data_IF_255301346909
#
_entry.id   IF_255301346909
#
_cell.length_a   1.000
_cell.length_b   1.000
_cell.length_c   1.000
_cell.angle_alpha   90.00
_cell.angle_beta   90.00
_cell.angle_gamma   90.00
#
_symmetry.space_group_name_H-M   'P 1'
#
loop_
_entity.id
_entity.type
_entity.pdbx_description
1 polymer ?
#
# COMPACT_ATOMS: atom_id res chain seq x y z
N UNK A 1 -3.29 -2.02 81.92
CA UNK A 1 -2.01 -1.83 82.53
C UNK A 1 -1.11 -1.61 81.62
N UNK A 2 -1.27 -0.24 81.77
CA UNK A 2 -0.08 1.06 81.27
C UNK A 2 1.31 0.65 81.94
N UNK A 3 2.38 0.99 81.68
CA UNK A 3 2.61 2.31 81.31
C UNK A 3 3.82 2.74 80.62
N UNK A 4 4.50 3.72 79.89
CA UNK A 4 4.88 5.05 80.54
C UNK A 4 6.14 5.70 79.57
N UNK A 5 6.18 6.63 78.54
CA UNK A 5 6.85 7.85 77.77
C UNK A 5 8.76 7.44 78.79
N UNK A 6 9.33 7.73 77.21
CA UNK A 6 10.10 8.37 77.31
C UNK A 6 10.79 9.18 75.91
N UNK A 7 10.59 10.36 76.03
CA UNK A 7 11.77 11.22 75.13
C UNK A 7 13.03 11.24 75.26
N UNK A 8 13.83 11.44 74.36
CA UNK A 8 14.79 12.03 74.40
C UNK A 8 15.02 13.34 73.26
N UNK A 9 15.14 14.60 73.82
CA UNK A 9 15.79 15.28 73.78
C UNK A 9 17.01 15.88 72.22
N UNK A 10 16.19 16.74 71.85
CA UNK A 10 17.65 17.34 70.24
C UNK A 10 18.56 17.90 70.96
N UNK A 11 19.44 17.28 69.91
CA UNK A 11 21.18 17.99 69.69
C UNK A 11 21.07 18.99 68.83
N UNK A 12 21.34 20.18 68.98
CA UNK A 12 21.50 20.96 67.67
C UNK A 12 23.14 20.79 67.51
N UNK A 13 22.91 20.45 65.90
CA UNK A 13 24.39 20.45 65.44
C UNK A 13 24.30 21.30 64.34
N UNK A 14 25.46 22.27 64.57
CA UNK A 14 25.75 23.27 63.50
C UNK A 14 26.51 22.95 62.02
N UNK A 15 25.39 23.42 61.14
CA UNK A 15 25.75 23.10 60.14
C UNK A 15 26.56 24.22 59.53
N UNK A 16 27.57 24.07 59.01
CA UNK A 16 28.36 24.20 58.22
C UNK A 16 28.40 25.00 57.12
N UNK A 17 28.13 26.03 56.41
CA UNK A 17 27.87 25.80 55.38
C UNK A 17 29.06 26.09 54.38
N UNK A 18 28.95 24.79 53.19
CA UNK A 18 30.01 24.90 52.51
C UNK A 18 29.58 25.54 51.04
N UNK A 19 30.51 26.41 50.46
CA UNK A 19 30.17 27.85 49.14
C UNK A 19 29.80 26.12 47.87
N UNK A 20 28.28 26.33 47.71
CA UNK A 20 28.19 25.90 46.85
C UNK A 20 28.89 26.62 45.18
N UNK A 21 29.51 25.87 44.78
CA UNK A 21 30.23 25.83 43.50
C UNK A 21 29.20 25.67 42.27
N UNK A 22 28.56 27.03 41.65
CA UNK A 22 28.04 26.67 40.61
C UNK A 22 28.82 26.41 39.65
N UNK A 23 28.51 25.35 39.31
CA UNK A 23 28.31 24.88 37.75
C UNK A 23 27.39 24.83 37.02
N UNK A 24 27.98 26.42 35.80
CA UNK A 24 27.34 26.67 34.81
C UNK A 24 27.57 25.76 33.58
N UNK A 25 26.35 24.32 33.99
CA UNK A 25 26.63 23.27 32.75
C UNK A 25 25.77 24.46 31.43
N UNK A 26 26.31 24.79 30.46
CA UNK A 26 26.46 25.20 29.34
C UNK A 26 25.89 24.10 28.54
N UNK A 27 24.29 24.19 28.86
CA UNK A 27 23.83 22.90 27.76
C UNK A 27 23.80 23.92 26.34
N UNK A 28 24.64 23.64 25.96
CA UNK A 28 24.84 23.61 23.97
C UNK A 28 23.18 22.93 23.49
N UNK A 29 22.31 24.29 23.98
CA UNK A 29 21.32 23.83 22.92
C UNK A 29 22.14 23.30 21.72
N UNK A 30 22.14 21.74 21.06
CA UNK A 30 22.33 21.75 19.74
C UNK A 30 20.79 21.35 19.15
N UNK A 31 20.56 22.33 18.62
CA UNK A 31 19.69 22.52 17.44
C UNK A 31 19.40 21.36 16.95
N UNK A 32 18.58 20.68 16.86
CA UNK A 32 18.45 19.69 15.56
C UNK A 32 18.62 20.32 14.27
N UNK A 33 19.83 19.82 13.48
CA UNK A 33 20.17 20.27 12.19
C UNK A 33 18.92 20.30 11.83
N UNK A 34 18.46 20.85 11.28
CA UNK A 34 17.38 22.04 10.35
C UNK A 34 18.17 22.22 9.36
N UNK A 35 19.24 21.24 8.90
CA UNK A 35 19.31 21.17 7.49
C UNK A 35 17.98 20.62 6.84
N UNK A 36 16.83 21.66 6.79
CA UNK A 36 16.01 21.49 5.63
C UNK A 36 16.90 20.73 3.99
N UNK A 37 16.82 20.25 3.89
CA UNK A 37 17.41 19.49 3.06
C UNK A 37 17.06 20.04 1.54
N UNK A 38 17.45 21.18 0.66
CA UNK A 38 17.42 22.05 -0.12
C UNK A 38 17.75 21.08 -1.25
N UNK A 39 17.01 19.82 -1.55
CA UNK A 39 17.48 18.70 -2.36
C UNK A 39 17.87 19.35 -3.77
N UNK A 40 17.38 20.08 -4.31
CA UNK A 40 17.93 20.57 -5.46
C UNK A 40 19.18 20.97 -6.20
N UNK A 41 20.06 21.01 -4.88
CA UNK A 41 21.38 21.17 -4.76
C UNK A 41 22.41 20.22 -4.86
N UNK A 42 21.59 18.96 -4.80
CA UNK A 42 21.79 17.72 -5.24
C UNK A 42 22.72 16.85 -6.58
N UNK A 43 23.66 16.15 -6.62
CA UNK A 43 23.88 16.34 -8.09
C UNK A 43 22.47 15.06 -8.29
N UNK A 44 22.05 14.31 -7.85
CA UNK A 44 20.65 13.42 -8.06
C UNK A 44 19.28 14.04 -8.35
N UNK A 45 19.37 15.40 -7.95
CA UNK A 45 17.84 15.73 -8.10
C UNK A 45 18.34 17.24 -9.13
N UNK A 46 19.34 17.46 -9.28
CA UNK A 46 20.13 18.21 -10.96
C UNK A 46 19.32 16.79 -12.00
N UNK A 47 20.14 15.90 -12.04
CA UNK A 47 19.74 14.92 -13.09
C UNK A 47 18.16 14.63 -13.17
N UNK A 48 17.35 14.76 -12.03
CA UNK A 48 15.73 14.39 -12.11
C UNK A 48 15.20 15.71 -12.28
N UNK A 49 15.46 16.86 -12.51
CA UNK A 49 15.34 18.12 -12.67
C UNK A 49 15.20 18.21 -14.23
N UNK A 50 16.69 17.70 -14.82
CA UNK A 50 16.88 17.61 -16.13
C UNK A 50 15.96 17.03 -17.05
N UNK A 51 15.90 15.30 -16.28
CA UNK A 51 14.77 14.25 -16.85
C UNK A 51 13.39 14.82 -17.08
N UNK A 52 13.02 16.45 -16.19
CA UNK A 52 11.70 15.84 -15.88
C UNK A 52 11.03 17.76 -17.14
N UNK A 53 12.68 18.51 -17.23
CA UNK A 53 12.80 19.73 -18.71
C UNK A 53 12.61 18.51 -19.71
N UNK A 54 13.50 17.63 -20.19
CA UNK A 54 13.20 17.13 -21.17
C UNK A 54 11.74 16.44 -21.74
N UNK A 55 10.79 15.90 -20.31
CA UNK A 55 9.40 15.66 -20.44
C UNK A 55 8.78 17.03 -20.54
N UNK A 56 9.27 17.68 -20.60
CA UNK A 56 7.92 19.27 -20.92
C UNK A 56 7.92 19.98 -19.58
N UNK A 57 8.48 19.54 -18.49
CA UNK A 57 8.19 20.47 -17.15
C UNK A 57 8.99 21.51 -16.95
N UNK A 58 8.81 22.50 -16.74
CA UNK A 58 9.50 23.85 -16.48
C UNK A 58 10.41 23.49 -15.63
N UNK A 59 11.96 23.66 -15.71
CA UNK A 59 12.94 23.64 -14.96
C UNK A 59 12.82 24.17 -13.84
N UNK A 60 12.29 25.69 -13.74
CA UNK A 60 12.74 26.52 -12.36
C UNK A 60 11.35 25.81 -11.52
N UNK A 61 10.46 25.19 -12.09
CA UNK A 61 9.52 25.31 -11.27
C UNK A 61 9.86 23.88 -10.24
N UNK A 62 10.23 22.39 -11.50
CA UNK A 62 10.68 21.85 -10.70
C UNK A 62 11.78 22.07 -9.47
N UNK A 63 12.96 22.58 -9.88
CA UNK A 63 13.99 22.66 -8.56
C UNK A 63 13.35 23.58 -7.60
N UNK A 64 12.30 24.56 -7.82
CA UNK A 64 11.44 25.42 -6.64
C UNK A 64 10.54 24.27 -6.09
N UNK A 65 10.19 23.32 -6.10
CA UNK A 65 9.07 22.28 -5.46
C UNK A 65 10.29 21.14 -4.75
N UNK A 66 11.46 20.69 -5.79
CA UNK A 66 12.56 20.30 -4.89
C UNK A 66 13.23 20.96 -3.63
N UNK A 67 13.68 22.34 -4.11
CA UNK A 67 14.03 22.98 -2.39
C UNK A 67 12.55 23.54 -1.20
N UNK A 68 11.52 23.12 -1.74
CA UNK A 68 10.73 22.82 -0.95
C UNK A 68 9.96 21.14 -0.41
N UNK A 69 10.76 20.59 -0.80
CA UNK A 69 10.54 19.34 -0.20
C UNK A 69 11.80 19.07 0.83
N UNK A 70 10.63 18.37 1.87
CA UNK A 70 11.75 17.70 3.19
C UNK A 70 12.08 16.43 3.81
N UNK A 71 13.24 16.10 3.87
CA UNK A 71 14.00 15.18 4.25
C UNK A 71 13.04 14.69 5.67
N UNK A 72 12.13 13.54 5.44
CA UNK A 72 11.57 12.45 6.46
C UNK A 72 11.87 11.37 6.60
N UNK A 73 12.83 11.59 8.48
CA UNK A 73 13.79 10.67 9.17
C UNK A 73 12.28 9.26 9.20
N UNK A 74 11.40 9.86 9.77
CA UNK A 74 10.22 8.67 10.06
C UNK A 74 9.82 7.75 8.50
N UNK A 75 9.74 8.31 7.11
CA UNK A 75 9.97 7.48 6.18
C UNK A 75 11.00 6.43 6.22
N UNK A 76 12.12 6.75 6.07
CA UNK A 76 13.76 5.80 6.48
C UNK A 76 13.04 5.39 7.25
N UNK A 77 12.67 5.29 8.58
CA UNK A 77 12.24 4.05 9.32
C UNK A 77 10.83 3.55 9.46
N UNK A 78 10.45 3.76 8.46
CA UNK A 78 9.26 2.90 8.24
C UNK A 78 9.90 2.13 7.20
N UNK A 79 10.23 2.46 6.26
CA UNK A 79 11.15 1.00 4.75
C UNK A 79 11.81 0.51 5.29
N UNK A 80 12.26 0.82 6.49
CA UNK A 80 13.54 0.04 7.14
C UNK A 80 12.99 -1.11 7.86
N UNK A 81 11.72 -1.07 8.47
CA UNK A 81 11.13 -2.09 9.45
C UNK A 81 10.82 -3.53 8.05
N UNK A 82 10.89 -5.00 8.82
CA UNK A 82 10.33 -5.62 7.82
C UNK A 82 9.32 -5.53 7.34
N UNK A 83 8.95 -5.44 6.56
CA UNK A 83 7.90 -5.81 5.89
C UNK A 83 6.90 -7.27 6.43
N UNK A 84 5.69 -7.31 6.26
CA UNK A 84 4.87 -8.25 6.75
C UNK A 84 5.47 -9.77 6.17
N UNK A 85 6.58 -10.00 5.95
CA UNK A 85 7.04 -10.94 5.64
C UNK A 85 6.71 -12.74 6.66
N UNK A 86 6.38 -11.93 7.72
CA UNK A 86 6.77 -12.63 9.26
C UNK A 86 5.26 -13.14 9.71
N UNK A 87 4.19 -12.74 8.94
CA UNK A 87 2.53 -12.98 9.16
C UNK A 87 2.44 -14.54 8.22
N UNK A 88 1.89 -15.39 9.33
CA UNK A 88 1.47 -16.84 8.03
C UNK A 88 -0.07 -15.81 7.66
N UNK A 89 -0.35 -17.02 6.23
CA UNK A 89 -1.61 -16.55 6.02
C UNK A 89 -3.10 -16.31 6.72
N UNK A 90 -3.67 -17.34 7.49
CA UNK A 90 -4.50 -17.08 8.58
C UNK A 90 -4.43 -16.05 9.40
N UNK A 91 -3.48 -15.33 9.80
CA UNK A 91 -3.08 -13.63 10.87
C UNK A 91 -3.13 -12.86 9.89
N UNK A 92 -2.73 -13.09 8.50
CA UNK A 92 -2.69 -11.78 7.58
C UNK A 92 -4.26 -11.97 6.83
N UNK A 93 -4.69 -12.59 6.72
CA UNK A 93 -6.32 -12.71 6.12
C UNK A 93 -7.01 -11.53 7.13
N UNK A 94 -6.60 -11.99 8.64
CA UNK A 94 -7.75 -11.73 9.51
C UNK A 94 -7.38 -9.67 9.36
N UNK A 95 -6.63 -8.80 9.09
CA UNK A 95 -6.16 -7.84 9.01
C UNK A 95 -7.14 -6.84 8.52
N UNK A 96 -7.76 -7.94 7.12
CA UNK A 96 -8.85 -7.08 6.21
C UNK A 96 -10.09 -7.94 5.75
N UNK A 97 -10.16 -9.02 6.28
CA UNK A 97 -11.31 -9.70 6.66
C UNK A 97 -12.43 -9.31 7.85
N UNK A 98 -12.56 -8.57 8.91
CA UNK A 98 -12.99 -7.91 9.45
C UNK A 98 -14.90 -7.45 9.34
N UNK A 99 -15.62 -7.89 10.02
CA UNK A 99 -17.13 -8.02 9.72
C UNK A 99 -16.81 -5.84 9.54
N UNK A 100 -16.55 -5.27 9.74
CA UNK A 100 -16.47 -3.63 9.66
C UNK A 100 -15.98 -3.24 8.19
N UNK A 101 -15.03 -4.23 8.02
CA UNK A 101 -14.58 -3.82 6.69
C UNK A 101 -15.85 -4.23 5.67
N UNK A 102 -15.90 -5.25 5.64
CA UNK A 102 -17.13 -6.23 4.90
C UNK A 102 -18.23 -5.21 4.96
N UNK A 103 -18.90 -4.61 5.67
CA UNK A 103 -20.02 -4.15 6.04
C UNK A 103 -19.76 -2.21 5.67
N UNK A 104 -18.90 -1.60 5.72
CA UNK A 104 -18.63 -0.51 4.96
C UNK A 104 -18.55 -0.95 3.39
N UNK A 105 -17.66 -1.71 2.78
CA UNK A 105 -17.73 -2.32 1.59
C UNK A 105 -18.92 -2.16 0.99
N UNK A 106 -19.57 -2.93 1.44
CA UNK A 106 -21.30 -3.04 1.43
C UNK A 106 -21.88 -1.67 0.93
N UNK A 107 -21.86 -0.77 1.97
CA UNK A 107 -22.16 0.44 2.28
C UNK A 107 -21.45 1.37 0.77
N UNK A 108 -20.29 1.08 0.22
CA UNK A 108 -19.25 2.13 -0.46
C UNK A 108 -19.91 1.39 -1.90
N UNK A 109 -20.19 -0.05 -2.03
CA UNK A 109 -20.49 -0.48 -3.23
C UNK A 109 -22.21 0.33 -3.43
N UNK A 110 -23.26 -0.05 -2.45
CA UNK A 110 -24.32 1.03 -2.47
C UNK A 110 -24.09 2.51 -2.93
N UNK A 111 -23.46 3.07 -2.21
CA UNK A 111 -23.32 4.38 -2.72
C UNK A 111 -22.55 4.78 -4.17
N UNK A 112 -21.94 3.80 -4.75
CA UNK A 112 -21.30 3.92 -5.79
C UNK A 112 -21.82 2.79 -6.82
N UNK A 113 -23.43 2.50 -6.71
CA UNK A 113 -23.87 1.09 -7.58
C UNK A 113 -23.53 1.77 -8.92
N UNK A 114 -23.78 2.83 -9.68
CA UNK A 114 -23.96 3.30 -10.86
C UNK A 114 -22.78 3.43 -11.73
N UNK A 115 -21.85 4.12 -10.42
CA UNK A 115 -19.89 3.74 -11.27
C UNK A 115 -19.78 2.77 -11.81
N UNK A 116 -19.98 1.52 -10.36
CA UNK A 116 -19.36 0.37 -10.52
C UNK A 116 -19.79 -0.61 -11.10
N UNK A 117 -20.93 -0.18 -11.76
CA UNK A 117 -21.47 -1.35 -12.95
C UNK A 117 -21.22 -0.86 -13.96
N UNK A 118 -21.46 0.68 -14.50
CA UNK A 118 -20.39 1.11 -15.94
C UNK A 118 -19.17 1.32 -16.04
N UNK A 119 -17.96 0.75 -14.72
CA UNK A 119 -17.13 0.44 -15.06
C UNK A 119 -17.03 -1.07 -14.96
N UNK A 120 -17.64 -1.67 -14.66
CA UNK A 120 -17.44 -3.50 -14.70
C UNK A 120 -17.82 -3.72 -16.28
N UNK A 121 -18.79 -3.10 -16.87
CA UNK A 121 -19.33 -2.97 -18.00
C UNK A 121 -18.34 -3.14 -19.12
N UNK A 122 -17.51 -2.22 -18.53
CA UNK A 122 -16.67 -1.19 -19.83
C UNK A 122 -15.10 -2.23 -19.58
N UNK A 123 -14.80 -2.66 -17.94
CA UNK A 123 -13.52 -3.07 -17.99
C UNK A 123 -13.65 -4.42 -17.82
N UNK A 124 -14.60 -5.06 -17.89
CA UNK A 124 -14.59 -7.03 -17.57
C UNK A 124 -14.47 -6.65 -15.69
N UNK A 125 -14.12 -5.91 -15.10
CA UNK A 125 -13.76 -6.82 -13.75
C UNK A 125 -14.78 -6.22 -13.14
N UNK A 126 -15.41 -7.14 -12.27
CA UNK A 126 -16.51 -6.95 -11.02
C UNK A 126 -16.66 -6.26 -10.25
N UNK A 127 -17.82 -5.45 -9.38
CA UNK A 127 -17.46 -4.75 -8.87
C UNK A 127 -17.12 -4.93 -7.75
N UNK A 128 -16.95 -6.47 -6.93
CA UNK A 128 -16.52 -6.95 -5.62
C UNK A 128 -15.20 -6.28 -5.53
N UNK A 129 -14.98 -6.98 -6.78
CA UNK A 129 -12.86 -6.69 -6.52
C UNK A 129 -12.66 -5.09 -6.65
N UNK A 130 -12.70 -4.84 -7.33
CA UNK A 130 -12.85 -2.97 -7.21
C UNK A 130 -13.05 -2.66 -5.96
N UNK A 131 -13.95 -2.94 -5.35
CA UNK A 131 -14.63 -2.58 -4.35
C UNK A 131 -13.58 -2.77 -2.80
N UNK A 132 -13.41 -4.47 -2.90
CA UNK A 132 -12.18 -5.02 -2.84
C UNK A 132 -10.94 -4.40 -3.19
N UNK A 133 -9.99 -3.80 -3.68
CA UNK A 133 -9.03 -3.15 -3.82
C UNK A 133 -9.06 -2.52 -2.76
N UNK A 134 -10.06 -1.12 -2.87
CA UNK A 134 -10.38 0.28 -2.23
C UNK A 134 -10.13 -0.41 -0.86
N UNK A 135 -11.01 -1.24 -0.63
CA UNK A 135 -11.17 -1.01 1.15
C UNK A 135 -9.98 -2.15 1.75
N UNK A 136 -9.23 -3.29 0.75
CA UNK A 136 -7.52 -3.59 1.26
C UNK A 136 -6.74 -2.44 1.15
N UNK A 137 -6.60 -1.54 0.43
CA UNK A 137 -5.45 -0.16 0.51
C UNK A 137 -5.77 0.86 1.34
N UNK A 138 -7.02 1.52 1.21
CA UNK A 138 -7.51 3.01 1.90
C UNK A 138 -8.17 2.51 2.62
N UNK A 139 -8.94 1.15 3.20
CA UNK A 139 -10.04 1.38 4.24
C UNK A 139 -11.25 2.40 3.44
N UNK A 140 -11.59 2.18 1.96
CA UNK A 140 -12.35 3.00 1.28
C UNK A 140 -12.27 4.16 0.96
N UNK A 141 -11.51 4.05 1.17
CA UNK A 141 -10.89 6.19 1.56
C UNK A 141 -10.85 6.87 2.58
N UNK A 142 -10.51 6.34 3.44
CA UNK A 142 -10.50 6.53 5.05
C UNK A 142 -8.72 6.57 5.51
N UNK A 143 -8.34 5.78 5.20
CA UNK A 143 -6.57 6.07 5.19
C UNK A 143 -5.77 5.84 4.21
N UNK A 144 -5.44 7.02 3.40
CA UNK A 144 -4.91 7.25 1.68
C UNK A 144 -3.76 7.67 2.29
N UNK A 145 -3.30 8.08 3.75
CA UNK A 145 -2.06 8.83 3.61
C UNK A 145 -1.91 10.18 4.54
N UNK A 146 -0.81 10.26 5.14
CA UNK A 146 -0.68 11.62 5.59
C UNK A 146 0.65 12.72 5.15
N UNK A 147 1.73 12.02 4.39
CA UNK A 147 3.24 12.57 4.05
C UNK A 147 2.44 13.02 2.53
N UNK A 148 3.29 14.12 2.84
CA UNK A 148 3.47 14.58 1.06
C UNK A 148 3.92 14.22 0.41
N UNK A 149 3.70 14.03 -0.76
CA UNK A 149 3.82 13.12 -1.66
C UNK A 149 5.31 13.48 -2.29
N UNK A 150 5.48 14.26 -2.81
CA UNK A 150 6.83 14.96 -2.86
C UNK A 150 8.00 14.69 -1.79
N UNK A 151 7.79 14.79 -0.39
CA UNK A 151 8.59 14.72 0.82
C UNK A 151 8.86 13.26 0.50
N UNK A 152 7.83 12.47 0.69
CA UNK A 152 8.32 10.98 0.47
C UNK A 152 8.95 10.37 -0.28
N UNK A 153 8.54 10.46 -2.14
CA UNK A 153 9.74 10.15 -3.04
C UNK A 153 10.88 10.89 -2.88
N UNK A 154 10.83 12.67 -2.99
CA UNK A 154 12.37 12.87 -2.75
C UNK A 154 13.24 12.04 -1.33
N UNK A 155 12.46 11.86 -0.28
CA UNK A 155 13.62 11.15 0.53
C UNK A 155 13.61 10.06 0.50
N UNK A 156 13.19 9.01 -0.54
CA UNK A 156 13.29 7.71 -0.85
C UNK A 156 14.36 7.79 -1.59
N UNK A 157 13.91 8.84 -2.80
CA UNK A 157 15.18 8.96 -4.33
C UNK A 157 16.47 9.05 -3.52
N UNK A 158 16.77 10.23 -2.36
CA UNK A 158 17.93 11.08 -2.96
C UNK A 158 18.71 9.76 -1.24
N UNK A 159 17.89 9.55 -0.11
CA UNK A 159 18.59 8.88 0.99
C UNK A 159 17.63 7.48 1.39
N UNK A 160 17.47 7.10 0.58
CA UNK A 160 17.30 5.68 0.49
C UNK A 160 18.02 4.45 -0.82
N UNK A 161 19.45 4.42 -0.97
CA UNK A 161 20.00 3.87 -2.13
C UNK A 161 19.46 2.39 -2.49
N UNK A 162 19.06 1.51 -1.27
CA UNK A 162 18.52 0.35 -1.58
C UNK A 162 17.22 -0.02 -2.54
N UNK A 163 16.77 1.28 -3.02
CA UNK A 163 15.61 1.41 -3.78
C UNK A 163 15.38 2.85 -4.72
N UNK A 164 16.69 3.89 -4.73
CA UNK A 164 17.18 4.81 -4.94
C UNK A 164 16.83 4.76 -6.51
N UNK A 165 16.79 4.33 -7.35
CA UNK A 165 16.37 4.12 -9.00
C UNK A 165 15.11 4.12 -8.77
N UNK A 166 14.38 3.21 -8.41
CA UNK A 166 12.80 2.94 -8.22
C UNK A 166 12.33 4.47 -8.04
N UNK A 167 12.44 4.80 -6.96
CA UNK A 167 11.90 6.23 -6.05
C UNK A 167 12.53 7.53 -7.19
N UNK A 168 13.66 7.24 -7.66
CA UNK A 168 13.84 8.18 -8.36
C UNK A 168 13.19 8.33 -9.58
N UNK A 169 12.61 7.00 -10.30
CA UNK A 169 11.62 6.99 -11.45
C UNK A 169 9.90 7.52 -11.38
N UNK A 170 9.44 7.25 -9.83
CA UNK A 170 8.65 7.87 -9.50
C UNK A 170 8.18 9.52 -9.01
N UNK A 171 9.72 9.78 -8.36
CA UNK A 171 9.78 11.07 -8.40
C UNK A 171 9.92 11.90 -9.78
N UNK A 172 10.32 11.47 -10.67
CA UNK A 172 10.11 12.35 -12.20
C UNK A 172 8.41 12.03 -12.70
N UNK A 173 7.79 10.70 -12.75
CA UNK A 173 6.37 10.26 -12.76
C UNK A 173 5.68 11.24 -12.35
N UNK A 174 5.86 12.02 -10.87
CA UNK A 174 5.05 12.83 -9.35
C UNK A 174 5.60 14.35 -10.49
N UNK A 175 6.53 14.81 -10.87
CA UNK A 175 6.48 15.86 -11.38
C UNK A 175 6.02 16.33 -12.19
N UNK A 176 5.87 15.00 -13.10
CA UNK A 176 5.20 15.18 -14.55
C UNK A 176 3.68 15.21 -14.32
N UNK A 177 3.20 14.31 -13.83
CA UNK A 177 1.63 14.39 -13.31
C UNK A 177 1.18 15.51 -12.23
N UNK A 178 1.89 16.10 -11.42
CA UNK A 178 1.07 17.56 -11.12
C UNK A 178 1.93 18.66 -11.53
N UNK A 179 2.41 18.25 -12.68
CA UNK A 179 2.84 19.93 -13.66
C UNK A 179 1.45 19.23 -14.91
N UNK A 180 1.07 18.48 -15.27
CA UNK A 180 0.60 17.55 -16.33
C UNK A 180 -1.07 18.40 -15.67
N UNK A 181 -1.20 17.78 -14.62
CA UNK A 181 -2.53 18.23 -14.17
C UNK A 181 -3.15 19.39 -13.40
N UNK A 182 -2.19 20.30 -13.35
CA UNK A 182 -2.61 21.53 -12.76
C UNK A 182 -3.03 21.47 -11.21
N UNK A 183 -2.22 20.50 -10.42
CA UNK A 183 -2.87 19.94 -9.06
C UNK A 183 -1.13 21.17 -8.35
N UNK A 184 -1.40 21.20 -7.01
CA UNK A 184 -0.62 21.63 -6.08
C UNK A 184 0.25 20.54 -5.80
N UNK A 185 2.11 20.35 -5.71
CA UNK A 185 2.30 19.24 -5.51
C UNK A 185 2.53 18.87 -3.91
N UNK A 186 2.76 20.22 -3.46
CA UNK A 186 2.92 20.09 -1.85
C UNK A 186 1.71 19.79 -0.94
N UNK A 187 0.05 20.30 -1.93
CA UNK A 187 -0.68 20.00 -1.28
C UNK A 187 -1.41 18.03 -0.85
N UNK A 188 -0.63 17.35 -2.30
CA UNK A 188 -1.40 16.42 -2.91
C UNK A 188 -0.16 14.92 -1.62
N UNK A 189 -1.39 14.82 -0.39
CA UNK A 189 -0.97 13.48 0.26
C UNK A 189 -1.23 12.13 -0.43
N UNK A 190 -0.11 11.32 0.41
CA UNK A 190 0.11 9.61 0.44
C UNK A 190 0.68 8.89 1.71
N UNK A 191 1.14 7.60 0.76
CA UNK A 191 1.62 6.59 1.83
C UNK A 191 3.08 6.96 2.19
N UNK A 192 3.68 7.11 3.29
CA UNK A 192 5.28 6.54 3.57
C UNK A 192 5.85 6.49 2.03
N UNK A 193 5.60 5.92 1.33
CA UNK A 193 6.00 5.61 0.00
C UNK A 193 5.58 6.06 -1.40
N UNK A 194 5.09 7.10 -1.16
CA UNK A 194 4.65 7.84 -2.10
C UNK A 194 3.52 7.07 -2.93
N UNK A 195 2.31 6.20 -2.34
CA UNK A 195 1.13 5.90 -2.92
C UNK A 195 0.16 6.99 -2.83
N UNK A 196 -0.39 6.78 -3.62
CA UNK A 196 -1.51 8.25 -3.74
C UNK A 196 -2.82 7.88 -4.14
N UNK A 197 -3.93 8.49 -3.35
CA UNK A 197 -5.32 8.39 -3.14
C UNK A 197 -6.30 7.03 -2.90
N UNK A 198 -7.27 6.80 -2.85
CA UNK A 198 -8.00 5.64 -2.74
C UNK A 198 -7.33 4.18 -3.34
N UNK A 199 -6.97 4.28 -4.59
CA UNK A 199 -6.68 3.10 -4.82
C UNK A 199 -4.83 2.85 -4.44
N UNK A 200 -4.08 3.82 -3.85
CA UNK A 200 -2.87 3.98 -3.45
C UNK A 200 -1.76 3.87 -4.89
N UNK A 201 -2.17 4.51 -5.90
CA UNK A 201 -1.51 4.36 -7.17
C UNK A 201 0.15 5.38 -6.88
N UNK A 202 1.12 4.77 -7.36
CA UNK A 202 2.60 5.61 -7.51
C UNK A 202 2.03 6.01 -8.69
N UNK A 203 3.15 7.25 -8.75
CA UNK A 203 2.95 8.18 -9.99
C UNK A 203 3.27 7.87 -11.19
N UNK A 204 3.89 6.83 -11.52
CA UNK A 204 3.96 5.96 -12.95
C UNK A 204 2.88 5.35 -12.76
N UNK A 205 1.94 4.51 -11.97
CA UNK A 205 0.62 3.82 -12.14
C UNK A 205 -0.19 5.12 -12.49
N UNK A 206 -0.48 6.28 -12.29
CA UNK A 206 -1.41 7.20 -12.09
C UNK A 206 -1.12 7.88 -13.30
N UNK A 207 -0.11 7.82 -13.87
CA UNK A 207 -0.04 8.32 -15.52
C UNK A 207 -0.21 7.90 -16.63
N UNK A 208 -0.17 6.20 -16.61
CA UNK A 208 -0.41 5.22 -17.51
C UNK A 208 -1.83 4.38 -17.16
N UNK A 209 -2.50 4.53 -15.54
CA UNK A 209 -4.10 3.76 -15.75
C UNK A 209 -4.92 4.82 -14.87
N UNK A 210 -4.55 5.78 -14.32
CA UNK A 210 -5.64 6.50 -13.85
C UNK A 210 -6.32 7.14 -14.84
N UNK A 211 -7.96 7.30 -14.57
CA UNK A 211 -8.84 7.77 -15.82
C UNK A 211 -9.78 8.52 -15.12
N UNK A 212 -9.80 9.49 -16.01
CA UNK A 212 -11.44 10.62 -14.95
C UNK A 212 -12.73 9.32 -15.72
N UNK A 213 -13.81 9.27 -14.99
CA UNK A 213 -14.26 8.39 -14.92
C UNK A 213 -15.96 9.37 -16.08
N UNK A 214 -15.71 10.47 -15.62
CA UNK A 214 -16.68 11.35 -17.12
C UNK A 214 -16.18 11.77 -18.02
N UNK A 215 -14.85 11.54 -18.34
CA UNK A 215 -13.71 11.99 -19.31
C UNK A 215 -13.37 13.34 -19.21
N UNK A 216 -13.58 14.14 -18.27
CA UNK A 216 -13.49 15.34 -18.25
C UNK A 216 -12.47 15.84 -17.24
N UNK A 217 -10.90 16.67 -17.63
CA UNK A 217 -9.81 16.62 -16.83
C UNK A 217 -8.58 15.38 -16.69
N UNK A 218 -8.10 16.20 -15.50
CA UNK A 218 -7.18 15.05 -15.17
C UNK A 218 -7.50 14.17 -13.98
N UNK A 219 -7.41 12.95 -13.88
CA UNK A 219 -8.12 12.41 -12.99
C UNK A 219 -8.30 12.15 -11.49
N UNK A 220 -8.81 12.29 -11.26
CA UNK A 220 -9.30 12.92 -9.35
C UNK A 220 -9.10 11.72 -8.34
N UNK A 221 -8.08 11.07 -8.10
CA UNK A 221 -7.97 9.31 -7.49
C UNK A 221 -8.03 10.03 -5.69
N UNK A 222 -7.91 10.73 -5.61
CA UNK A 222 -7.90 11.63 -4.38
C UNK A 222 -9.31 12.07 -3.34
N UNK A 223 -9.88 12.69 -4.07
CA UNK A 223 -11.00 13.35 -3.51
C UNK A 223 -12.13 13.23 -4.62
N UNK A 224 -12.61 12.23 -5.86
CA UNK A 224 -13.23 11.97 -6.75
C UNK A 224 -13.26 10.78 -6.81
N UNK A 225 -14.44 10.02 -5.67
CA UNK A 225 -14.07 8.69 -5.31
C UNK A 225 -14.47 7.83 -7.01
N UNK A 226 -15.33 8.20 -8.12
CA UNK A 226 -15.92 7.55 -9.30
C UNK A 226 -14.49 7.60 -10.30
N UNK A 227 -13.74 8.47 -10.08
CA UNK A 227 -12.52 8.18 -10.83
C UNK A 227 -11.51 7.32 -10.29
N UNK A 228 -11.18 7.18 -8.90
CA UNK A 228 -11.14 6.46 -7.94
C UNK A 228 -11.25 4.95 -8.86
N UNK A 229 -12.88 4.70 -8.58
CA UNK A 229 -12.86 3.24 -9.00
C UNK A 229 -12.70 3.06 -10.44
N UNK A 230 -12.93 4.46 -11.62
CA UNK A 230 -12.23 4.23 -12.83
C UNK A 230 -11.22 3.41 -13.26
N UNK A 231 -10.41 4.15 -12.24
CA UNK A 231 -8.64 3.83 -12.58
C UNK A 231 -8.12 2.74 -12.16
N UNK A 232 -9.10 2.71 -10.84
CA UNK A 232 -8.80 0.52 -10.44
C UNK A 232 -9.44 -0.31 -11.06
N UNK A 233 -10.65 -0.31 -12.08
CA UNK A 233 -11.35 -1.30 -13.10
C UNK A 233 -10.21 -1.11 -14.29
N UNK A 234 -9.69 0.46 -14.68
CA UNK A 234 -8.70 0.30 -15.81
C UNK A 234 -7.46 -0.31 -15.38
N UNK A 235 -6.79 -0.44 -14.62
CA UNK A 235 -5.75 -0.72 -14.44
C UNK A 235 -5.87 -2.51 -13.76
N UNK A 236 -6.94 -2.83 -13.87
CA UNK A 236 -6.67 -4.55 -13.59
C UNK A 236 -7.25 -4.57 -15.56
N UNK A 237 -7.95 -4.34 -15.91
CA UNK A 237 -7.96 -4.23 -17.20
C UNK A 237 -6.56 -4.20 -18.16
N UNK A 238 -6.02 -3.20 -18.09
CA UNK A 238 -4.98 -3.13 -18.48
C UNK A 238 -3.74 -4.42 -18.51
N UNK A 239 -3.81 -4.59 -17.01
CA UNK A 239 -2.92 -5.86 -16.66
C UNK A 239 -3.35 -7.34 -16.75
N UNK A 240 -4.77 -7.18 -18.10
CA UNK A 240 -5.12 -8.31 -18.74
C UNK A 240 -6.48 -9.31 -17.94
N UNK A 241 -7.01 -8.64 -17.40
CA UNK A 241 -8.16 -9.17 -16.57
C UNK A 241 -9.01 -9.73 -17.89
N UNK A 242 -9.64 -10.49 -17.36
CA UNK A 242 -10.85 -11.60 -18.17
C UNK A 242 -11.66 -11.45 -17.62
N UNK A 243 -12.93 -11.22 -18.42
CA UNK A 243 -14.23 -11.27 -17.80
C UNK A 243 -14.68 -12.45 -17.76
N UNK A 244 -15.45 -12.54 -16.72
CA UNK A 244 -16.41 -13.75 -16.59
C UNK A 244 -15.31 -15.35 -16.27
N UNK A 245 -13.95 -15.34 -16.51
CA UNK A 245 -12.82 -16.09 -15.61
C UNK A 245 -12.71 -15.87 -14.21
N UNK A 246 -12.41 -17.52 -13.88
CA UNK A 246 -12.30 -17.79 -12.32
C UNK A 246 -10.81 -16.96 -12.13
N UNK A 247 -10.72 -16.42 -10.59
CA UNK A 247 -9.82 -15.97 -9.80
C UNK A 247 -8.99 -17.12 -9.25
N UNK A 248 -9.41 -17.89 -8.73
CA UNK A 248 -8.67 -19.34 -7.72
C UNK A 248 -9.21 -20.26 -8.33
N UNK A 249 -9.29 -21.65 -8.38
CA UNK A 249 -9.82 -23.00 -7.78
C UNK A 249 -8.87 -23.43 -6.26
N UNK A 250 -9.76 -23.53 -5.64
CA UNK A 250 -9.40 -24.44 -4.16
C UNK A 250 -8.49 -25.55 -4.82
N UNK A 251 -7.22 -26.21 -4.15
CA UNK A 251 -6.98 -27.39 -4.61
C UNK A 251 -6.66 -28.64 -2.92
N UNK A 252 -6.27 -29.54 -3.49
CA UNK A 252 -5.65 -30.65 -2.54
C UNK A 252 -4.43 -31.05 -3.06
N UNK A 253 -3.24 -31.17 -2.33
CA UNK A 253 -1.87 -31.78 -2.48
C UNK A 253 -1.76 -33.10 -1.65
N UNK A 254 -1.32 -34.43 -2.63
CA UNK A 254 -1.59 -35.38 -2.06
C UNK A 254 0.17 -35.53 -1.79
N UNK A 255 1.29 -34.93 -2.30
CA UNK A 255 2.73 -34.93 -1.51
C UNK A 255 2.82 -33.25 -1.99
N UNK A 256 3.13 -33.02 -0.95
CA UNK A 256 3.55 -31.20 -1.09
C UNK A 256 5.13 -30.97 -1.04
N UNK A 257 6.20 -31.01 -2.37
CA UNK A 257 7.02 -30.55 -2.34
C UNK A 257 7.37 -29.27 -2.69
N UNK A 258 8.19 -28.89 -2.30
CA UNK A 258 8.47 -27.72 -2.45
C UNK A 258 8.87 -27.05 -3.62
N UNK A 259 9.52 -27.65 -4.42
CA UNK A 259 9.54 -27.79 -5.77
C UNK A 259 8.20 -27.76 -6.63
N UNK A 260 7.02 -27.77 -6.08
CA UNK A 260 5.88 -27.43 -6.81
C UNK A 260 5.52 -25.79 -6.97
N UNK A 261 5.93 -25.15 -5.60
CA UNK A 261 5.35 -23.92 -6.12
C UNK A 261 6.79 -22.74 -5.89
N UNK A 262 8.09 -23.48 -6.06
CA UNK A 262 8.53 -22.31 -7.12
C UNK A 262 8.42 -21.94 -8.39
N UNK A 263 7.48 -21.74 -9.11
CA UNK A 263 7.22 -20.83 -10.62
C UNK A 263 6.90 -19.84 -10.50
N UNK A 264 6.89 -19.29 -9.02
CA UNK A 264 6.40 -17.97 -8.84
C UNK A 264 4.70 -17.75 -8.78
N UNK A 265 4.24 -16.58 -9.30
CA UNK A 265 2.82 -16.57 -9.33
C UNK A 265 1.88 -16.28 -10.71
N UNK A 266 3.01 -16.31 -12.06
CA UNK A 266 2.39 -16.13 -13.12
C UNK A 266 1.89 -17.15 -13.56
N UNK A 267 0.62 -17.89 -13.88
CA UNK A 267 0.29 -18.62 -14.68
C UNK A 267 1.13 -19.47 -15.80
N UNK A 268 2.10 -20.46 -15.96
CA UNK A 268 2.36 -21.13 -16.61
C UNK A 268 2.24 -22.24 -17.07
N UNK A 269 1.25 -23.22 -16.57
CA UNK A 269 1.48 -24.82 -17.17
C UNK A 269 -0.52 -24.56 -17.00
N UNK A 270 -1.01 -26.23 -17.59
CA UNK A 270 -2.23 -26.38 -17.51
C UNK A 270 -2.43 -26.61 -16.21
N UNK A 271 -3.69 -26.87 -15.83
CA UNK A 271 -4.27 -27.39 -14.47
C UNK A 271 -4.19 -29.06 -14.90
N UNK A 272 -4.46 -29.71 -16.21
CA UNK A 272 -4.00 -31.03 -16.32
C UNK A 272 -2.74 -31.90 -15.89
N UNK A 273 -1.72 -30.33 -16.02
CA UNK A 273 -0.20 -30.24 -16.03
C UNK A 273 -0.32 -30.56 -13.96
N UNK A 274 -0.76 -29.26 -13.22
CA UNK A 274 -0.62 -29.57 -12.18
C UNK A 274 -1.23 -30.98 -11.42
N UNK A 275 -2.65 -31.48 -11.75
CA UNK A 275 -3.11 -32.55 -11.63
C UNK A 275 -2.63 -33.62 -11.65
N UNK A 276 -2.00 -34.06 -12.98
CA UNK A 276 -0.35 -34.77 -12.97
C UNK A 276 0.91 -34.79 -12.08
N UNK A 277 1.00 -33.63 -11.32
CA UNK A 277 2.07 -33.53 -10.22
C UNK A 277 1.23 -33.58 -8.91
N UNK A 278 -0.47 -34.32 -8.89
CA UNK A 278 -0.26 -34.42 -7.46
C UNK A 278 -1.64 -33.16 -7.09
N UNK A 279 -1.46 -32.00 -7.41
CA UNK A 279 -2.31 -30.99 -7.43
C UNK A 279 -3.97 -31.09 -7.79
N UNK A 280 -4.51 -31.24 -7.17
CA UNK A 280 -6.67 -31.81 -7.40
C UNK A 280 -7.04 -30.43 -7.19
N UNK A 281 -7.87 -30.15 -8.32
CA UNK A 281 -8.67 -28.61 -7.59
C UNK A 281 -10.31 -30.12 -7.32
N UNK A 282 -10.73 -28.82 -6.25
CA UNK A 282 -11.78 -29.37 -5.45
C UNK A 282 -13.15 -28.80 -6.07
N UNK A 283 -13.05 -27.88 -7.29
CA UNK A 283 -14.04 -27.89 -7.70
C UNK A 283 -13.87 -28.00 -9.52
N UNK A 284 -14.67 -28.17 -10.34
CA UNK A 284 -14.42 -28.40 -11.88
C UNK A 284 -13.94 -26.78 -12.02
N UNK A 285 -13.10 -27.09 -13.44
CA UNK A 285 -11.86 -26.05 -14.01
C UNK A 285 -11.95 -27.01 -15.31
N UNK A 286 -11.49 -26.20 -16.22
CA UNK A 286 -10.84 -26.47 -17.24
C UNK A 286 -9.69 -26.62 -17.76
N UNK A 287 -9.26 -28.34 -17.68
CA UNK A 287 -7.93 -28.96 -17.68
C UNK A 287 -7.06 -28.12 -18.59
N UNK A 288 -7.32 -27.72 -19.61
CA UNK A 288 -6.34 -26.52 -20.08
C UNK A 288 -6.07 -25.00 -19.90
N UNK A 289 -6.62 -24.56 -18.96
CA UNK A 289 -6.42 -23.57 -18.29
C UNK A 289 -5.12 -23.22 -17.61
N UNK A 290 -4.66 -22.33 -17.68
CA UNK A 290 -3.46 -22.25 -17.52
C UNK A 290 -3.23 -21.71 -15.90
N UNK A 291 -2.38 -22.46 -14.95
CA UNK A 291 -2.17 -21.73 -13.24
C UNK A 291 -1.10 -21.76 -13.56
N UNK A 292 -1.39 -21.38 -11.83
CA UNK A 292 -0.36 -21.00 -10.83
C UNK A 292 -0.46 -21.91 -9.87
N UNK A 293 0.49 -22.63 -8.87
CA UNK A 293 -0.07 -23.01 -7.90
C UNK A 293 0.32 -22.35 -6.85
N UNK A 294 -0.52 -22.27 -5.90
CA UNK A 294 -0.55 -21.51 -4.37
C UNK A 294 -0.54 -22.35 -3.13
N UNK A 295 0.30 -21.76 -2.62
CA UNK A 295 0.69 -22.84 -1.37
C UNK A 295 0.72 -21.38 0.16
N UNK A 296 -0.42 -21.34 1.09
CA UNK A 296 -0.04 -20.58 1.99
C UNK A 296 -0.79 -21.10 3.46
N UNK A 297 -0.04 -20.92 4.22
CA UNK A 297 0.21 -21.17 5.80
C UNK A 297 -1.46 -21.08 6.47
N UNK A 298 -2.06 -22.35 6.59
CA UNK A 298 -3.32 -22.05 7.32
C UNK A 298 -3.06 -22.28 9.05
N UNK A 299 -4.25 -22.03 9.72
CA UNK A 299 -4.37 -22.28 11.02
C UNK A 299 -3.99 -23.83 11.16
N UNK A 300 -4.47 -24.42 10.46
CA UNK A 300 -3.55 -25.67 10.59
C UNK A 300 -3.02 -26.39 9.31
N UNK A 301 -1.94 -26.69 9.30
CA UNK A 301 -1.49 -27.48 8.15
C UNK A 301 -1.33 -26.09 6.96
N UNK A 302 -1.19 -26.44 5.89
CA UNK A 302 -1.17 -25.76 4.19
C UNK A 302 -2.48 -26.00 3.66
N UNK A 303 -3.03 -24.69 2.91
CA UNK A 303 -3.86 -24.32 2.13
C UNK A 303 -3.66 -24.49 0.75
N UNK A 304 -3.80 -24.70 -0.57
CA UNK A 304 -3.65 -24.91 -1.93
C UNK A 304 -4.66 -24.40 -2.96
N UNK A 305 -4.30 -23.36 -3.51
CA UNK A 305 -5.15 -23.28 -4.40
C UNK A 305 -4.42 -23.07 -6.47
N UNK A 306 -4.61 -23.11 -7.25
CA UNK A 306 -4.74 -22.90 -8.18
C UNK A 306 -5.21 -21.22 -8.77
N UNK A 307 -3.88 -20.86 -8.78
CA UNK A 307 -4.04 -19.50 -9.35
C UNK A 307 -4.24 -19.32 -10.80
N UNK A 308 -5.36 -18.33 -11.07
CA UNK A 308 -5.54 -18.39 -12.82
C UNK A 308 -5.11 -16.95 -13.23
N UNK A 309 -5.69 -16.70 -14.46
CA UNK A 309 -4.72 -15.32 -15.24
C UNK A 309 -5.91 -14.08 -14.43
N UNK A 310 -7.47 -14.15 -13.45
CA UNK A 310 -7.32 -13.16 -13.14
C UNK A 310 -6.84 -12.76 -11.58
N UNK A 311 -6.22 -14.22 -10.71
CA UNK A 311 -5.21 -14.16 -9.76
C UNK A 311 -4.34 -13.62 -9.72
N UNK A 312 -3.41 -13.65 -11.08
CA UNK A 312 -2.18 -13.50 -11.30
C UNK A 312 -2.34 -11.49 -11.49
N UNK A 313 -3.51 -11.01 -12.30
CA UNK A 313 -3.78 -9.89 -12.08
C UNK A 313 -3.70 -9.05 -11.32
N UNK A 314 -4.75 -9.77 -10.08
CA UNK A 314 -4.46 -8.78 -9.21
C UNK A 314 -2.94 -8.89 -8.36
N UNK A 315 -2.79 -9.83 -8.16
CA UNK A 315 -1.03 -9.82 -8.20
C UNK A 315 -0.33 -8.50 -8.70
N UNK A 316 -0.65 -8.07 -9.58
CA UNK A 316 0.00 -6.94 -10.24
C UNK A 316 -0.02 -5.53 -9.42
N UNK A 317 -1.19 -5.43 -8.38
CA UNK A 317 -1.27 -4.51 -7.49
C UNK A 317 -0.16 -4.85 -6.66
N UNK A 318 -0.48 -5.62 -6.20
CA UNK A 318 1.02 -5.77 -5.27
C UNK A 318 1.70 -7.26 -5.46
N UNK A 319 2.84 -7.62 -5.82
CA UNK A 319 3.51 -9.16 -5.92
C UNK A 319 3.54 -9.91 -4.65
N UNK A 320 2.07 -10.46 -3.78
CA UNK A 320 2.28 -11.10 -2.82
C UNK A 320 1.32 -11.89 -3.31
N UNK A 321 1.28 -13.13 -3.17
CA UNK A 321 -0.26 -14.45 -2.70
C UNK A 321 -1.43 -13.86 -2.00
N UNK A 322 -0.70 -13.68 -0.42
CA UNK A 322 -1.55 -13.16 0.36
C UNK A 322 -2.48 -12.15 -0.04
N UNK A 323 -1.54 -10.76 -0.52
CA UNK A 323 -2.50 -9.25 -0.97
C UNK A 323 -3.34 -10.40 -1.95
N UNK A 324 -3.45 -11.04 -2.81
CA UNK A 324 -4.11 -11.33 -4.07
C UNK A 324 -5.07 -12.15 -3.51
N UNK A 325 -5.06 -13.06 -2.20
CA UNK A 325 -6.15 -13.78 -1.48
C UNK A 325 -7.48 -12.83 -0.61
N UNK A 326 -6.60 -12.02 -0.07
CA UNK A 326 -7.50 -11.18 1.05
C UNK A 326 -8.34 -10.00 0.02
N UNK A 327 -7.59 -10.20 -1.08
CA UNK A 327 -8.74 -8.91 -2.14
C UNK A 327 -9.70 -9.96 -2.24
N UNK A 328 -9.10 -11.16 -2.96
CA UNK A 328 -10.27 -12.35 -3.31
C UNK A 328 -11.09 -12.35 -2.23
N UNK A 329 -10.65 -12.85 -0.86
CA UNK A 329 -11.64 -13.07 0.01
C UNK A 329 -12.51 -12.22 0.28
N UNK A 330 -11.97 -10.81 0.40
CA UNK A 330 -12.85 -9.53 0.74
C UNK A 330 -14.03 -9.51 -0.29
N UNK A 331 -13.51 -9.43 -1.63
CA UNK A 331 -14.57 -9.36 -2.57
C UNK A 331 -15.50 -10.18 -2.39
N UNK A 332 -15.44 -11.63 -2.08
CA UNK A 332 -16.60 -12.59 -2.13
C UNK A 332 -17.05 -12.41 -0.95
N UNK A 333 -17.03 -11.84 0.30
CA UNK A 333 -17.12 -11.55 1.60
C UNK A 333 -18.44 -10.41 1.41
N UNK A 334 -17.84 -9.18 0.50
CA UNK A 334 -18.73 -8.52 0.40
C UNK A 334 -19.80 -8.82 -0.81
N UNK A 335 -19.53 -9.34 -1.71
CA UNK A 335 -20.84 -9.75 -2.85
C UNK A 335 -21.60 -10.66 -1.74
N UNK A 336 -21.46 -11.05 -0.97
CA UNK A 336 -22.49 -12.27 -0.12
C UNK A 336 -22.88 -11.61 0.77
N UNK A 337 -22.48 -10.68 1.81
CA UNK A 337 -23.55 -9.70 2.63
C UNK A 337 -24.12 -8.73 1.86
N UNK A 338 -23.71 -7.97 0.66
CA UNK A 338 -24.47 -7.34 -0.01
C UNK A 338 -25.71 -8.32 -0.78
N UNK A 339 -25.82 -9.20 -0.95
CA UNK A 339 -27.05 -9.91 -1.44
C UNK A 339 -27.98 -10.60 -0.28
N UNK A 340 -27.03 -10.66 0.94
CA UNK A 340 -28.09 -11.06 2.01
C UNK A 340 -28.90 -9.96 2.66
N UNK A 341 -28.10 -8.36 2.59
CA UNK A 341 -29.26 -7.31 2.25
C UNK A 341 -30.09 -6.70 1.41
N UNK A 342 -30.14 -7.62 0.59
CA UNK A 342 -31.38 -7.38 -0.70
C UNK A 342 -32.46 -8.04 -0.62
N UNK A 343 -32.38 -9.13 0.20
CA UNK A 343 -33.37 -10.08 0.39
C UNK A 343 -34.42 -9.61 1.53
#
# INVERSE_FOLDING_TARGET
MTPLFSTPRAQRGKIRLAPILLWVLSVGLIAPDAAAGFYSDRPAAIEVIKSAELAGVDAVWAADLLSAAERQQSILDAIARPAEKTKPWHQYRQIFLTQRRIDEGVAFWDQHATVLDSVSLTTGVPPEVIVAIIGVETFYGRITGSYRVIDALATLAFDYPKRSTFFTGELEAFLLLAWEADKDPLALKGSYAGAMGYGQFMPSSYRAYATSYDGEGAPDIWDNPNDAISSVGNYLRAHGWRSGERVVVPATVTDPSPQLFEGGLKPSQSVAHWIALGMLPSEPVDEDAIAAPIDLEAQQGRAYWLGLQNFYVITRYNHSAMYAMAVWDLSQSIAAARRETAL
#
